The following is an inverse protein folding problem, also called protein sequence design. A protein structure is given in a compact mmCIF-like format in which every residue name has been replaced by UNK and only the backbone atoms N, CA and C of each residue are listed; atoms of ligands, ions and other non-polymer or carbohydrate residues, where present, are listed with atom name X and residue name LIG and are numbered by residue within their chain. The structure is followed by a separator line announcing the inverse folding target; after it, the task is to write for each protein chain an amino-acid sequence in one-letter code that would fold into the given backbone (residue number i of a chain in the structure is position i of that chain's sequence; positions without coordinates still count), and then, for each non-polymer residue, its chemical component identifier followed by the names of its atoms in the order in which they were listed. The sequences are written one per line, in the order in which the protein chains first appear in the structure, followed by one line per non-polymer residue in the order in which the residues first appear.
data_IF_616492582115
#
_entry.id   IF_616492582115
#
_cell.length_a   1.000
_cell.length_b   1.000
_cell.length_c   1.000
_cell.angle_alpha   90.00
_cell.angle_beta   90.00
_cell.angle_gamma   90.00
#
_symmetry.space_group_name_H-M   'P 1'
#
loop_
_entity.id
_entity.type
_entity.pdbx_description
1 polymer ?
#
# COMPACT_ATOMS: atom_id res chain seq x y z
N UNK A 1 26.97 54.95 8.71
CA UNK A 1 26.57 53.98 9.92
C UNK A 1 25.23 54.06 9.66
N UNK A 2 24.21 53.46 9.55
CA UNK A 2 22.88 52.87 9.73
C UNK A 2 22.56 51.32 9.75
N UNK A 3 21.46 51.79 11.31
CA UNK A 3 21.32 50.31 11.70
C UNK A 3 21.03 49.14 11.31
N UNK A 4 21.15 48.10 12.44
CA UNK A 4 20.92 46.54 12.46
C UNK A 4 19.52 46.34 12.20
N UNK A 5 19.35 45.25 11.11
CA UNK A 5 17.88 44.60 11.37
C UNK A 5 18.56 43.31 11.23
N UNK A 6 18.75 42.86 13.11
CA UNK A 6 18.13 41.34 13.04
C UNK A 6 16.59 41.11 12.73
N UNK A 7 16.18 40.10 12.17
CA UNK A 7 15.05 39.71 11.77
C UNK A 7 15.30 37.93 12.62
N UNK A 8 15.13 37.64 13.49
CA UNK A 8 14.71 36.79 14.65
C UNK A 8 14.56 35.12 13.58
N UNK A 9 15.21 34.35 14.11
CA UNK A 9 15.31 32.90 14.08
C UNK A 9 13.82 32.61 15.26
N UNK A 10 13.03 32.52 14.05
CA UNK A 10 11.73 31.73 14.69
C UNK A 10 12.35 30.37 14.55
N UNK A 11 12.80 29.85 16.07
CA UNK A 11 12.74 28.24 16.12
C UNK A 11 11.11 28.19 16.48
N UNK A 12 10.60 27.49 16.07
CA UNK A 12 9.30 26.23 15.65
C UNK A 12 9.86 25.42 15.98
N UNK A 13 9.28 25.86 17.57
CA UNK A 13 9.60 24.44 18.53
C UNK A 13 8.43 23.19 18.25
N UNK A 14 8.93 22.50 17.44
CA UNK A 14 8.24 21.23 16.90
C UNK A 14 8.16 20.42 18.16
N UNK A 15 7.66 19.89 18.91
CA UNK A 15 6.72 19.48 19.59
C UNK A 15 6.78 18.38 19.87
N UNK A 16 7.67 17.27 20.28
CA UNK A 16 7.74 15.40 19.90
C UNK A 16 6.57 14.93 20.19
N UNK A 17 5.80 15.05 19.11
CA UNK A 17 4.67 14.02 18.80
C UNK A 17 5.19 12.78 17.59
N UNK A 18 4.73 12.13 17.95
CA UNK A 18 4.48 11.18 17.23
C UNK A 18 3.75 11.76 15.64
N UNK A 19 4.57 12.17 14.36
CA UNK A 19 3.90 12.65 13.82
C UNK A 19 3.32 11.45 12.90
N UNK A 20 2.33 11.52 12.70
CA UNK A 20 1.80 10.37 11.88
C UNK A 20 1.29 11.20 10.07
N UNK A 21 2.86 11.00 9.72
CA UNK A 21 2.26 12.21 8.86
C UNK A 21 1.74 11.12 7.68
N UNK A 22 -0.12 11.22 8.03
CA UNK A 22 -0.91 11.14 7.18
C UNK A 22 -0.91 12.15 5.73
N UNK A 23 -0.07 11.37 4.58
CA UNK A 23 -0.62 12.25 3.54
C UNK A 23 -1.96 12.18 3.17
N UNK A 24 -2.48 13.41 3.39
CA UNK A 24 -3.88 13.48 3.10
C UNK A 24 -4.44 13.21 1.46
N UNK A 25 -5.73 13.31 1.19
CA UNK A 25 -6.38 12.49 -0.15
C UNK A 25 -5.35 13.08 -1.59
N UNK A 26 -4.23 14.02 -1.65
CA UNK A 26 -4.21 14.05 -2.78
C UNK A 26 -3.32 13.23 -3.37
N UNK A 27 -2.09 12.11 -2.58
CA UNK A 27 -1.43 11.09 -3.08
C UNK A 27 -2.71 10.53 -3.34
N UNK A 28 -3.85 9.98 -3.04
CA UNK A 28 -4.32 9.15 -3.48
C UNK A 28 -5.30 9.24 -4.83
N UNK A 29 -5.51 10.59 -4.83
CA UNK A 29 -6.22 11.21 -6.24
C UNK A 29 -5.26 10.93 -7.49
N UNK A 30 -3.76 11.57 -6.91
CA UNK A 30 -2.96 11.82 -7.97
C UNK A 30 -2.72 10.31 -8.17
N UNK A 31 -2.97 8.89 -6.84
CA UNK A 31 -2.52 7.72 -7.48
C UNK A 31 -3.58 7.37 -8.43
N UNK A 32 -4.49 7.84 -8.52
CA UNK A 32 -5.44 7.20 -9.58
C UNK A 32 -5.36 7.97 -10.58
N UNK A 33 -4.80 8.89 -10.78
CA UNK A 33 -4.41 9.56 -11.87
C UNK A 33 -3.20 9.33 -12.57
N UNK A 34 -2.73 8.76 -12.27
CA UNK A 34 -1.20 8.51 -12.29
C UNK A 34 -1.28 7.17 -12.99
N UNK A 35 -1.22 7.27 -14.60
CA UNK A 35 -1.09 5.93 -15.38
C UNK A 35 -0.14 5.27 -15.23
N UNK A 36 0.22 4.40 -14.06
CA UNK A 36 1.70 3.86 -13.99
C UNK A 36 1.83 2.90 -14.95
N UNK A 37 1.51 2.87 -16.69
CA UNK A 37 1.95 2.01 -17.51
C UNK A 37 2.78 2.47 -18.33
N UNK A 38 4.10 3.23 -17.82
CA UNK A 38 5.75 3.20 -17.54
C UNK A 38 6.45 2.55 -17.55
N UNK A 39 7.49 2.28 -18.13
CA UNK A 39 8.63 1.45 -17.14
C UNK A 39 8.84 1.03 -16.02
N UNK A 40 9.06 -0.47 -15.69
CA UNK A 40 9.27 -0.40 -14.06
C UNK A 40 10.59 -0.07 -13.96
N UNK A 41 11.60 -0.01 -12.93
CA UNK A 41 10.02 0.27 -11.59
C UNK A 41 9.29 1.31 -11.43
N UNK A 42 8.02 1.45 -11.05
CA UNK A 42 7.48 2.49 -10.89
C UNK A 42 7.91 3.16 -9.36
N UNK A 43 8.25 4.29 -9.29
CA UNK A 43 8.97 5.26 -8.31
C UNK A 43 8.32 5.90 -7.24
N UNK A 44 7.57 6.18 -6.27
CA UNK A 44 6.75 7.18 -5.18
C UNK A 44 8.33 7.59 -4.58
N UNK A 45 8.48 9.05 -4.94
CA UNK A 45 9.42 9.92 -3.88
C UNK A 45 8.66 9.99 -2.78
N UNK A 46 9.25 10.53 -1.72
CA UNK A 46 8.93 11.38 -0.33
C UNK A 46 10.15 12.14 -0.04
N UNK A 47 10.02 13.43 -0.23
CA UNK A 47 11.24 14.21 0.06
C UNK A 47 10.75 15.28 1.19
N UNK A 48 11.05 15.48 2.62
CA UNK A 48 11.09 15.90 3.57
C UNK A 48 12.26 17.34 3.63
N UNK A 49 11.68 18.73 3.83
CA UNK A 49 12.36 20.02 4.00
C UNK A 49 13.82 19.37 5.24
N UNK A 50 13.69 18.70 6.32
CA UNK A 50 14.25 18.75 7.02
C UNK A 50 14.36 16.85 7.66
N UNK A 51 15.66 16.81 8.48
CA UNK A 51 15.43 15.28 9.04
C UNK A 51 14.39 14.54 9.67
N UNK A 52 13.74 13.71 9.07
CA UNK A 52 12.58 13.23 9.80
C UNK A 52 13.10 11.95 10.17
N UNK A 53 12.65 11.79 11.37
CA UNK A 53 13.13 10.29 11.62
C UNK A 53 11.12 9.35 12.00
N UNK A 54 11.41 8.43 10.68
CA UNK A 54 10.21 7.69 10.06
C UNK A 54 10.03 6.09 11.24
N UNK A 55 8.98 6.14 11.53
CA UNK A 55 8.89 5.14 12.67
C UNK A 55 8.00 3.91 11.69
N UNK A 56 7.22 4.36 10.62
CA UNK A 56 6.17 2.96 10.23
C UNK A 56 5.78 3.73 8.52
N UNK A 57 5.76 3.20 7.38
CA UNK A 57 5.36 3.32 6.05
C UNK A 57 4.27 2.04 6.06
N UNK A 58 3.11 2.23 6.01
CA UNK A 58 2.17 2.16 5.14
C UNK A 58 1.84 1.68 3.89
N UNK A 59 1.88 0.76 3.39
CA UNK A 59 1.18 0.89 2.15
C UNK A 59 -0.11 -0.43 1.85
N UNK A 60 -1.27 -0.07 1.37
CA UNK A 60 -2.62 -0.53 1.26
C UNK A 60 -2.78 -1.25 -0.45
N UNK A 61 -2.48 -2.57 0.06
CA UNK A 61 -2.72 -3.37 -1.40
C UNK A 61 -4.23 -4.34 -1.29
N UNK A 62 -4.63 -4.48 -2.41
CA UNK A 62 -6.01 -5.46 -2.67
C UNK A 62 -5.72 -6.27 -3.93
N UNK A 63 -5.24 -7.32 -3.45
CA UNK A 63 -5.05 -8.29 -4.58
C UNK A 63 -6.14 -8.86 -5.81
N UNK A 64 -7.84 -8.48 -4.87
CA UNK A 64 -8.93 -8.78 -5.82
C UNK A 64 -9.46 -7.64 -6.39
N UNK A 65 -9.28 -6.50 -5.99
CA UNK A 65 -9.72 -5.29 -6.80
C UNK A 65 -8.16 -5.00 -7.45
N UNK A 66 -7.02 -5.21 -7.66
CA UNK A 66 -5.88 -4.55 -7.73
C UNK A 66 -5.30 -5.39 -9.54
N UNK A 67 -6.07 -6.77 -9.47
CA UNK A 67 -5.80 -8.15 -10.15
C UNK A 67 -4.00 -8.20 -10.20
N UNK A 68 -3.61 -7.66 -12.08
CA UNK A 68 -2.49 -7.33 -12.20
C UNK A 68 -1.82 -6.27 -11.48
N UNK A 69 -2.11 -4.99 -11.16
CA UNK A 69 -1.73 -3.93 -10.92
C UNK A 69 -1.19 -3.84 -9.51
N UNK A 70 -1.70 -4.89 -9.00
CA UNK A 70 -0.92 -5.66 -7.56
C UNK A 70 0.74 -5.16 -7.46
N UNK A 71 1.92 -5.10 -6.80
CA UNK A 71 3.35 -5.25 -6.97
C UNK A 71 3.33 -6.47 -6.28
N UNK A 72 4.13 -7.00 -7.18
CA UNK A 72 4.98 -8.32 -6.70
C UNK A 72 6.23 -8.46 -5.73
N UNK A 73 6.90 -6.79 -5.63
CA UNK A 73 8.15 -6.87 -5.04
C UNK A 73 8.05 -5.09 -4.66
N UNK A 74 8.36 -4.80 -3.42
CA UNK A 74 8.57 -3.31 -2.78
C UNK A 74 9.73 -3.47 -2.41
N UNK A 75 10.87 -2.08 -2.35
CA UNK A 75 11.89 -2.12 -2.31
C UNK A 75 11.65 -0.05 -1.83
N UNK A 76 11.80 -0.30 -0.58
CA UNK A 76 11.86 1.23 0.35
C UNK A 76 13.34 1.33 0.31
N UNK A 77 13.86 2.66 -0.03
CA UNK A 77 15.12 3.29 -0.40
C UNK A 77 15.23 4.44 0.81
N UNK A 78 16.43 4.78 1.59
CA UNK A 78 16.30 5.64 2.03
C UNK A 78 17.79 6.37 2.11
N UNK A 79 17.81 8.12 2.23
CA UNK A 79 18.82 8.83 1.40
C UNK A 79 18.41 10.70 1.93
N UNK A 80 19.99 11.22 1.77
CA UNK A 80 19.49 12.61 1.74
C UNK A 80 19.40 13.27 0.59
N UNK A 81 19.37 12.73 -0.40
CA UNK A 81 19.44 13.24 -1.97
C UNK A 81 19.37 11.47 -3.13
N UNK A 82 18.31 12.52 -3.70
CA UNK A 82 18.23 11.14 -4.72
C UNK A 82 19.36 10.53 -5.27
N UNK A 83 20.49 10.61 -5.20
CA UNK A 83 22.04 10.00 -5.69
C UNK A 83 22.55 8.85 -4.61
N UNK A 84 22.20 9.24 -3.31
CA UNK A 84 22.47 8.59 -2.20
C UNK A 84 21.56 7.13 -1.46
N UNK A 85 20.31 7.47 -2.54
CA UNK A 85 19.06 6.16 -2.04
C UNK A 85 19.67 4.71 -1.58
N UNK A 86 19.73 4.21 -0.70
CA UNK A 86 20.38 3.02 0.10
C UNK A 86 18.87 2.26 0.13
N UNK A 87 18.94 0.99 -0.45
CA UNK A 87 17.27 0.03 -0.08
C UNK A 87 17.97 -0.50 1.38
N UNK A 88 17.04 -0.14 2.53
CA UNK A 88 16.53 -0.64 3.78
C UNK A 88 15.75 -1.62 3.72
N UNK A 89 15.10 -2.03 3.32
CA UNK A 89 13.59 -2.81 3.17
C UNK A 89 13.23 -3.22 1.80
N UNK A 90 13.47 -4.72 1.63
CA UNK A 90 12.78 -5.42 0.56
C UNK A 90 11.28 -6.64 1.02
N UNK A 91 10.35 -6.62 0.42
CA UNK A 91 8.96 -7.05 0.38
C UNK A 91 8.72 -8.09 -0.62
N UNK A 92 8.64 -9.31 -0.63
CA UNK A 92 8.08 -9.94 -2.20
C UNK A 92 6.50 -9.88 -1.54
N UNK A 93 5.46 -9.31 -2.04
CA UNK A 93 4.32 -9.64 -2.04
C UNK A 93 3.68 -10.99 -2.78
N UNK A 94 3.33 -12.37 -1.84
CA UNK A 94 2.87 -13.40 -2.60
C UNK A 94 1.30 -13.10 -2.58
N UNK A 95 0.46 -13.33 -3.20
CA UNK A 95 -0.99 -13.12 -3.54
C UNK A 95 -1.13 -14.81 -2.53
N UNK A 96 -2.34 -14.47 -1.94
CA UNK A 96 -3.14 -14.88 -1.14
C UNK A 96 -3.91 -16.39 -1.63
N UNK A 97 -3.43 -17.29 -1.45
CA UNK A 97 -4.04 -19.03 -1.60
C UNK A 97 -5.48 -18.72 -1.48
N UNK A 98 -6.79 -18.41 -2.87
CA UNK A 98 -7.79 -18.33 -2.44
C UNK A 98 -8.13 -20.01 -1.58
N UNK A 99 -8.35 -20.05 -0.37
CA UNK A 99 -9.58 -21.01 -0.13
C UNK A 99 -10.71 -21.74 -1.32
N UNK A 100 -10.73 -22.63 -1.87
CA UNK A 100 -11.80 -23.06 -2.75
C UNK A 100 -12.24 -24.05 -1.67
N UNK A 101 -13.25 -23.71 -0.79
CA UNK A 101 -13.93 -24.41 0.08
C UNK A 101 -14.72 -25.43 -1.13
N UNK A 102 -14.50 -26.69 -1.25
CA UNK A 102 -15.06 -27.22 -2.04
C UNK A 102 -16.51 -27.64 -1.38
N UNK A 103 -17.43 -26.82 -2.01
CA UNK A 103 -19.07 -27.67 -1.95
C UNK A 103 -19.23 -28.22 -2.73
N UNK A 104 -19.14 -29.84 -2.10
CA UNK A 104 -19.85 -30.96 -2.52
C UNK A 104 -20.32 -31.95 -1.12
N UNK A 105 -21.52 -31.96 -1.09
CA UNK A 105 -22.17 -33.16 -1.10
C UNK A 105 -23.42 -33.13 -0.33
N UNK A 106 -24.38 -32.86 -1.45
CA UNK A 106 -25.82 -33.62 -1.12
C UNK A 106 -26.31 -34.35 -2.50
N UNK A 107 -26.31 -35.38 -3.08
CA UNK A 107 -27.23 -35.80 -3.65
C UNK A 107 -28.15 -36.23 -3.93
N UNK A 108 -29.51 -35.93 -3.61
CA UNK A 108 -30.58 -36.39 -2.77
C UNK A 108 -30.80 -38.12 -4.20
N UNK A 109 -30.65 -39.29 -3.55
CA UNK A 109 -30.94 -40.17 -3.76
C UNK A 109 -32.64 -40.65 -3.48
N UNK A 110 -33.45 -40.32 -4.47
CA UNK A 110 -34.83 -40.43 -4.03
C UNK A 110 -35.05 -41.92 -5.00
N UNK A 111 -34.56 -42.94 -4.66
CA UNK A 111 -35.34 -44.00 -4.99
C UNK A 111 -37.02 -44.40 -4.51
N UNK A 112 -37.78 -43.51 -5.20
CA UNK A 112 -39.46 -44.19 -5.06
C UNK A 112 -39.24 -45.42 -6.25
N UNK A 113 -39.41 -46.53 -5.24
CA UNK A 113 -39.81 -47.59 -5.71
C UNK A 113 -41.60 -47.47 -5.76
N UNK A 114 -42.15 -47.30 -7.01
CA UNK A 114 -43.55 -47.36 -7.45
C UNK A 114 -43.51 -48.71 -7.70
N UNK A 115 -44.88 -49.49 -6.90
CA UNK A 115 -45.73 -50.35 -6.81
C UNK A 115 -46.79 -50.07 -8.05
N UNK A 116 -47.15 -50.34 -8.82
CA UNK A 116 -48.40 -51.45 -9.53
C UNK A 116 -48.61 -52.32 -10.06
N UNK A 117 -49.12 -53.24 -8.89
CA UNK A 117 -50.83 -53.52 -8.58
C UNK A 117 -51.13 -54.95 -9.93
N UNK A 118 -51.55 -55.81 -9.01
CA UNK A 118 -52.17 -56.80 -9.37
C UNK A 118 -53.91 -56.32 -10.45
N UNK A 119 -54.33 -57.03 -11.54
CA UNK A 119 -55.36 -57.34 -11.83
C UNK A 119 -54.92 -58.59 -13.13
#
# INVERSE_FOLDING_TARGET
MATELSVGEEEGKVTGGNQVLIVEDDLREMGKKAAWNGAQPHLVNIQFQKKVKLQLVVLYVDFKLDESYTPSKISIRAGDGFHNLKEIKTVELVKPVEDRAQAQSNEDSSSTQDQQHVT
#
